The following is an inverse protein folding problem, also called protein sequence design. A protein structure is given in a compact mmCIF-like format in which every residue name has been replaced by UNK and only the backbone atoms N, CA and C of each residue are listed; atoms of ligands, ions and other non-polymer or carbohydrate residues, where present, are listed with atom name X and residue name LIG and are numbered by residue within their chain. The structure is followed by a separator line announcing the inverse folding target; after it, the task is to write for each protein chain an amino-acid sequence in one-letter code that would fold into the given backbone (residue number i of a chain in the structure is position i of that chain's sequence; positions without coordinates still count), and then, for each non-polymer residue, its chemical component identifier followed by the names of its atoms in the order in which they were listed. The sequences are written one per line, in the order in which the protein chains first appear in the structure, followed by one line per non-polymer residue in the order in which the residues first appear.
data_IF_810086289868
#
_entry.id   IF_810086289868
#
_cell.length_a   1.000
_cell.length_b   1.000
_cell.length_c   1.000
_cell.angle_alpha   90.00
_cell.angle_beta   90.00
_cell.angle_gamma   90.00
#
_symmetry.space_group_name_H-M   'P 1'
#
loop_
_entity.id
_entity.type
_entity.pdbx_description
1 polymer ?
#
# COMPACT_ATOMS: atom_id res chain seq x y z
N UNK A 1 -21.43 10.59 16.40
CA UNK A 1 -20.90 9.46 16.41
C UNK A 1 -20.03 8.61 15.81
N UNK A 2 -18.67 8.71 15.45
CA UNK A 2 -17.73 8.45 14.85
C UNK A 2 -18.21 7.01 14.56
N UNK A 3 -18.24 6.33 13.23
CA UNK A 3 -18.37 4.93 12.60
C UNK A 3 -17.47 4.19 12.85
N UNK A 4 -17.29 3.08 13.50
CA UNK A 4 -15.93 2.62 13.77
C UNK A 4 -15.36 2.03 12.93
N UNK A 5 -14.40 2.60 12.17
CA UNK A 5 -13.90 2.25 10.63
C UNK A 5 -13.02 1.01 10.49
N UNK A 6 -12.76 0.34 12.04
CA UNK A 6 -11.77 -0.41 11.57
C UNK A 6 -12.56 -1.31 12.03
N UNK A 7 -14.05 -1.64 12.43
CA UNK A 7 -14.90 -2.01 12.72
C UNK A 7 -15.20 -3.12 11.32
N UNK A 8 -15.88 -1.77 10.72
CA UNK A 8 -16.36 -1.98 9.02
C UNK A 8 -15.39 -2.70 8.17
N UNK A 9 -14.26 -2.34 8.33
CA UNK A 9 -13.15 -2.72 7.69
C UNK A 9 -12.56 -4.52 7.87
N UNK A 10 -12.40 -4.92 9.10
CA UNK A 10 -12.14 -5.98 9.71
C UNK A 10 -13.55 -6.59 10.01
N UNK A 11 -14.72 -6.33 9.55
CA UNK A 11 -15.63 -7.21 9.29
C UNK A 11 -15.70 -8.37 8.56
N UNK A 12 -16.02 -9.68 9.54
CA UNK A 12 -16.82 -10.86 8.83
C UNK A 12 -17.71 -10.64 7.35
N UNK A 13 -18.16 -9.87 7.12
CA UNK A 13 -19.07 -9.93 5.97
C UNK A 13 -17.84 -9.07 5.00
N UNK A 14 -17.03 -10.02 4.25
CA UNK A 14 -15.94 -9.31 4.02
C UNK A 14 -16.28 -8.98 1.96
N UNK A 15 -17.64 -8.72 1.61
CA UNK A 15 -18.38 -8.67 0.67
C UNK A 15 -18.83 -6.85 1.00
N UNK A 16 -19.18 -6.54 2.34
CA UNK A 16 -19.51 -5.47 2.72
C UNK A 16 -18.31 -4.56 2.88
N UNK A 17 -17.23 -5.58 3.70
CA UNK A 17 -15.82 -4.94 4.23
C UNK A 17 -15.16 -4.10 2.91
N UNK A 18 -15.08 -5.21 1.56
CA UNK A 18 -14.52 -4.54 0.48
C UNK A 18 -15.16 -3.78 -0.26
N UNK A 19 -16.35 -3.87 -0.03
CA UNK A 19 -16.95 -2.53 -0.75
C UNK A 19 -16.74 -1.24 0.00
N UNK A 20 -16.77 -0.92 1.35
CA UNK A 20 -16.40 -0.33 2.07
C UNK A 20 -14.93 0.47 1.60
N UNK A 21 -14.46 -0.42 1.85
CA UNK A 21 -12.73 -0.15 1.63
C UNK A 21 -12.85 0.40 -0.29
N UNK A 22 -13.13 -0.26 -1.03
CA UNK A 22 -13.46 0.80 -2.42
C UNK A 22 -13.95 1.83 -2.85
N UNK A 23 -14.87 2.24 -1.68
CA UNK A 23 -15.01 3.62 -1.55
C UNK A 23 -14.41 4.61 -0.93
N UNK A 24 -13.58 3.78 0.20
CA UNK A 24 -12.69 4.85 0.91
C UNK A 24 -11.61 5.15 -0.20
N UNK A 25 -10.65 4.10 -0.65
CA UNK A 25 -9.65 4.04 -1.44
C UNK A 25 -10.49 5.46 -2.83
N UNK A 26 -11.59 5.49 -3.57
CA UNK A 26 -11.66 5.73 -4.46
C UNK A 26 -12.31 7.52 -4.00
N UNK A 27 -12.53 7.87 -3.31
CA UNK A 27 -12.86 9.23 -1.84
C UNK A 27 -11.51 9.59 -1.68
N UNK A 28 -10.55 8.74 -0.99
CA UNK A 28 -9.41 9.37 -0.99
C UNK A 28 -8.38 9.86 -2.25
N UNK A 29 -8.44 8.86 -3.10
CA UNK A 29 -7.97 9.54 -4.56
C UNK A 29 -8.08 11.26 -4.61
N UNK A 30 -9.34 11.47 -4.39
CA UNK A 30 -10.47 12.76 -4.85
C UNK A 30 -10.29 13.46 -3.94
N UNK A 31 -9.71 13.71 -2.31
CA UNK A 31 -10.23 14.36 -1.30
C UNK A 31 -9.21 13.49 -0.10
N UNK A 32 -8.87 14.60 0.83
CA UNK A 32 -8.36 13.86 2.05
C UNK A 32 -9.37 13.85 3.18
N UNK A 33 -10.49 13.53 3.21
CA UNK A 33 -11.72 13.49 3.55
C UNK A 33 -11.25 11.67 4.58
N UNK A 34 -10.17 11.25 4.50
CA UNK A 34 -10.26 10.43 5.04
C UNK A 34 -9.09 9.76 5.95
N UNK A 35 -7.96 11.02 5.03
CA UNK A 35 -6.66 11.07 6.07
C UNK A 35 -6.87 11.19 7.66
N UNK A 36 -8.22 12.01 7.86
CA UNK A 36 -8.36 12.39 8.96
C UNK A 36 -7.84 10.51 10.11
N UNK A 37 -8.40 9.83 9.32
CA UNK A 37 -8.54 8.24 9.86
C UNK A 37 -7.05 7.61 9.54
N UNK A 38 -5.74 7.66 9.23
CA UNK A 38 -5.21 7.03 8.47
C UNK A 38 -4.41 6.07 9.45
N UNK A 39 -4.25 6.53 11.07
CA UNK A 39 -3.82 6.23 11.85
C UNK A 39 -4.27 5.02 12.23
N UNK A 40 -6.25 4.72 12.35
CA UNK A 40 -7.07 3.57 12.07
C UNK A 40 -6.80 2.64 11.13
N UNK A 41 -6.10 2.90 9.87
CA UNK A 41 -5.83 2.28 8.62
C UNK A 41 -4.85 1.90 8.88
N UNK A 42 -3.54 2.27 9.44
CA UNK A 42 -2.39 1.98 9.93
C UNK A 42 -2.76 0.68 10.69
N UNK A 43 -3.40 0.68 12.07
CA UNK A 43 -3.55 -0.25 13.17
C UNK A 43 -4.17 -1.52 12.73
N UNK A 44 -4.45 -1.79 11.60
CA UNK A 44 -4.63 -2.58 10.90
C UNK A 44 -3.60 -3.77 9.53
N UNK A 45 -3.13 -2.76 9.85
CA UNK A 45 -1.70 -3.47 8.72
C UNK A 45 -1.03 -4.62 8.91
N UNK A 46 -0.84 -4.85 9.63
CA UNK A 46 -0.64 -5.95 10.37
C UNK A 46 -1.46 -7.37 10.79
N UNK A 47 -2.92 -7.09 10.41
CA UNK A 47 -3.70 -7.96 10.72
C UNK A 47 -3.44 -9.32 10.33
N UNK A 48 -4.07 -10.63 10.89
CA UNK A 48 -4.23 -11.94 10.86
C UNK A 48 -4.64 -12.25 9.09
N UNK A 49 -5.58 -11.45 9.01
CA UNK A 49 -6.52 -11.92 7.86
C UNK A 49 -5.93 -10.72 6.70
N UNK A 50 -5.13 -11.69 5.55
CA UNK A 50 -4.76 -10.85 4.20
C UNK A 50 -5.88 -10.21 3.80
N UNK A 51 -6.97 -10.19 4.02
CA UNK A 51 -8.03 -9.71 3.26
C UNK A 51 -7.91 -8.05 3.69
N UNK A 52 -7.83 -8.32 5.43
CA UNK A 52 -7.48 -7.10 5.85
C UNK A 52 -6.53 -5.77 5.76
N UNK A 53 -4.95 -7.14 5.53
CA UNK A 53 -4.21 -6.00 5.29
C UNK A 53 -3.89 -5.27 3.74
N UNK A 54 -4.98 -5.98 2.86
CA UNK A 54 -5.23 -5.81 1.25
C UNK A 54 -5.86 -4.37 1.37
N UNK A 55 -7.01 -4.48 2.49
CA UNK A 55 -7.51 -3.05 2.14
C UNK A 55 -6.97 -2.06 2.99
N UNK A 56 -6.37 -2.16 4.29
CA UNK A 56 -5.17 -0.80 4.55
C UNK A 56 -3.88 -0.71 3.92
N UNK A 57 -3.02 -2.02 2.64
CA UNK A 57 -2.39 -1.09 2.09
C UNK A 57 -3.03 -0.22 1.12
N UNK A 58 -4.06 -0.65 0.30
CA UNK A 58 -4.15 0.17 -0.41
C UNK A 58 -5.19 1.61 0.05
N UNK A 59 -5.42 1.66 1.01
CA UNK A 59 -6.34 2.99 1.47
C UNK A 59 -5.03 3.53 2.18
N UNK A 60 -4.07 3.06 2.47
CA UNK A 60 -3.23 4.22 3.10
C UNK A 60 -2.41 4.52 1.68
N UNK A 61 -2.00 4.06 0.84
CA UNK A 61 -1.40 4.10 -0.41
C UNK A 61 -2.25 5.14 -1.15
N UNK A 62 -3.57 5.36 -1.32
CA UNK A 62 -4.46 6.15 -1.41
C UNK A 62 -4.54 7.64 -0.60
N UNK A 63 -4.22 7.61 0.29
CA UNK A 63 -4.43 8.33 1.47
C UNK A 63 -2.87 9.48 1.34
N UNK A 64 -1.74 8.99 0.98
CA UNK A 64 -0.37 9.11 1.22
C UNK A 64 0.11 10.32 0.93
N UNK A 65 -1.16 11.01 -0.61
CA UNK A 65 -1.15 12.03 -1.54
C UNK A 65 -1.26 12.70 -0.35
N UNK A 66 -2.41 13.15 0.81
CA UNK A 66 -2.76 13.76 1.75
C UNK A 66 -1.68 14.42 3.04
N UNK A 67 -0.79 13.32 3.14
CA UNK A 67 0.61 12.87 4.27
C UNK A 67 1.10 14.23 4.48
N UNK A 68 0.62 15.36 5.15
CA UNK A 68 1.07 16.66 5.15
C UNK A 68 2.08 16.30 6.21
N UNK A 69 1.55 15.70 8.06
CA UNK A 69 2.09 15.42 9.05
C UNK A 69 3.33 14.63 9.01
N UNK A 70 3.44 13.56 7.60
CA UNK A 70 4.19 12.83 7.52
C UNK A 70 3.85 11.47 8.56
N UNK A 71 2.84 11.17 8.37
CA UNK A 71 2.32 9.69 9.45
C UNK A 71 2.78 9.05 8.34
N UNK A 72 3.17 8.91 7.52
CA UNK A 72 3.59 7.33 6.60
C UNK A 72 5.41 7.35 6.91
N UNK A 73 5.71 8.35 7.13
CA UNK A 73 6.93 7.72 8.21
C UNK A 73 6.79 6.90 9.33
N UNK A 74 5.99 6.85 9.98
CA UNK A 74 5.99 6.09 11.54
C UNK A 74 5.60 4.75 10.67
N UNK A 75 4.97 4.43 9.41
CA UNK A 75 4.27 2.83 9.12
C UNK A 75 5.29 2.49 8.00
N UNK A 76 6.31 3.11 7.29
CA UNK A 76 6.94 2.93 5.99
C UNK A 76 7.48 1.32 6.12
N UNK A 77 8.04 1.50 7.39
CA UNK A 77 8.98 0.09 6.83
C UNK A 77 7.98 -1.15 7.57
N UNK A 78 6.75 -0.65 8.15
CA UNK A 78 5.77 -2.13 8.35
C UNK A 78 4.86 -2.41 7.06
N UNK A 79 4.72 -0.83 5.93
CA UNK A 79 3.86 -1.25 4.76
C UNK A 79 5.09 -1.70 3.98
N UNK A 80 6.25 -1.70 3.79
CA UNK A 80 7.63 -2.14 2.95
C UNK A 80 7.70 -3.61 3.10
N UNK A 81 7.33 -3.98 4.60
CA UNK A 81 7.83 -5.34 4.98
C UNK A 81 6.23 -6.76 3.93
N UNK A 82 5.37 -6.02 3.73
CA UNK A 82 4.66 -6.78 3.17
C UNK A 82 4.97 -7.37 1.76
N UNK A 83 5.80 -6.08 1.15
CA UNK A 83 6.49 -6.77 -0.35
C UNK A 83 6.70 -8.46 -0.51
N UNK A 84 7.33 -9.04 0.88
CA UNK A 84 7.54 -10.46 0.72
C UNK A 84 6.34 -10.81 1.51
N UNK A 85 4.70 -10.71 1.73
CA UNK A 85 3.73 -10.65 2.87
C UNK A 85 3.68 -12.33 2.67
N UNK A 86 3.47 -13.44 3.42
CA UNK A 86 3.30 -14.87 3.36
C UNK A 86 2.12 -14.89 2.54
N UNK A 87 1.07 -14.22 1.90
CA UNK A 87 0.15 -14.52 1.26
C UNK A 87 0.68 -13.13 -0.22
N UNK A 88 0.47 -14.68 -1.36
CA UNK A 88 1.45 -13.95 -2.21
C UNK A 88 0.37 -12.90 -3.36
N UNK A 89 -0.59 -12.99 -2.72
CA UNK A 89 -2.00 -11.93 -3.84
C UNK A 89 -1.47 -10.48 -2.83
N UNK A 90 -1.27 -10.48 -1.42
CA UNK A 90 -0.73 -9.26 -0.84
C UNK A 90 0.61 -9.05 -0.53
N UNK A 91 1.04 -9.60 -1.19
CA UNK A 91 2.43 -8.98 -1.85
C UNK A 91 2.47 -8.16 -3.15
N UNK A 92 1.50 -8.91 -3.93
CA UNK A 92 1.68 -8.30 -5.54
C UNK A 92 0.81 -6.64 -5.28
N UNK A 93 -0.32 -6.78 -4.20
CA UNK A 93 -1.11 -5.16 -3.78
C UNK A 93 -0.05 -4.57 -3.12
N UNK A 94 0.89 -5.39 -2.09
CA UNK A 94 1.66 -3.86 -1.84
C UNK A 94 2.38 -3.56 -2.25
N UNK A 95 2.97 -4.23 -3.14
CA UNK A 95 3.77 -3.78 -4.65
C UNK A 95 3.28 -2.80 -5.61
N UNK A 96 2.14 -3.03 -6.06
CA UNK A 96 1.41 -2.18 -6.91
C UNK A 96 1.03 -0.90 -6.16
N UNK A 97 0.89 -1.06 -4.82
CA UNK A 97 0.34 0.48 -3.94
C UNK A 97 1.45 1.19 -3.85
N UNK A 98 2.95 0.86 -4.06
CA UNK A 98 4.21 1.54 -3.47
C UNK A 98 4.00 2.47 -5.10
N UNK A 99 3.92 2.16 -6.36
CA UNK A 99 3.76 2.87 -7.45
C UNK A 99 2.84 4.45 -7.01
N UNK A 100 2.04 4.04 -6.30
CA UNK A 100 0.82 5.41 -6.02
C UNK A 100 1.70 6.03 -4.81
N UNK A 101 1.80 5.61 -3.59
CA UNK A 101 2.76 6.01 -2.55
C UNK A 101 4.37 6.77 -3.48
N UNK A 102 4.83 6.09 -4.12
CA UNK A 102 6.28 6.72 -4.60
C UNK A 102 5.87 7.90 -5.27
N UNK A 103 4.37 7.98 -5.92
CA UNK A 103 3.83 8.88 -6.79
C UNK A 103 3.62 10.56 -6.67
N UNK A 104 2.63 10.15 -4.79
CA UNK A 104 2.41 11.16 -3.90
C UNK A 104 3.09 11.90 -3.28
N UNK A 105 4.16 11.05 -2.63
CA UNK A 105 5.72 11.26 -1.85
C UNK A 105 6.94 10.51 -2.21
N UNK A 106 7.61 11.50 -3.59
CA UNK A 106 8.80 10.91 -4.13
C UNK A 106 9.80 10.86 -2.98
N UNK A 107 9.70 11.33 -1.62
CA UNK A 107 11.03 11.15 -0.56
C UNK A 107 10.98 9.73 -0.44
N UNK A 108 10.24 8.80 -0.35
CA UNK A 108 9.85 7.73 -0.29
C UNK A 108 10.94 6.68 -1.49
N UNK A 109 10.96 6.88 -2.42
CA UNK A 109 11.53 5.81 -3.45
C UNK A 109 12.44 5.72 -3.64
N UNK A 110 13.60 6.20 -3.05
CA UNK A 110 14.99 5.29 -2.57
C UNK A 110 14.58 4.05 -1.72
N UNK A 111 13.44 4.90 -0.19
CA UNK A 111 13.34 3.07 0.35
C UNK A 111 13.22 2.21 -0.50
N UNK A 112 12.17 2.40 -1.09
CA UNK A 112 11.07 1.30 -1.96
C UNK A 112 12.11 0.74 -2.40
N UNK A 113 12.77 1.26 -3.39
CA UNK A 113 13.49 0.88 -4.48
C UNK A 113 14.38 -0.02 -3.84
N UNK A 114 14.89 0.32 -2.61
CA UNK A 114 16.29 -0.47 -1.50
C UNK A 114 15.39 -1.82 -1.44
N UNK A 115 14.11 -1.98 -0.81
CA UNK A 115 13.18 -3.30 -0.21
C UNK A 115 12.85 -3.59 -1.54
N UNK A 116 12.54 -3.50 -2.62
CA UNK A 116 12.17 -4.47 -4.07
C UNK A 116 13.07 -5.20 -4.68
N UNK A 117 14.58 -4.36 -4.23
CA UNK A 117 15.80 -4.94 -4.71
C UNK A 117 16.17 -6.12 -3.86
N UNK A 118 16.15 -5.76 -2.91
CA UNK A 118 16.47 -6.82 -1.52
C UNK A 118 15.18 -8.03 -1.71
N UNK A 119 13.89 -7.99 -1.73
CA UNK A 119 13.25 -8.67 -1.60
C UNK A 119 13.51 -10.72 -2.07
N UNK A 120 13.66 -11.58 -1.01
CA UNK A 120 13.50 -12.29 -1.21
C UNK A 120 11.91 -12.96 -1.91
N UNK A 121 12.26 -14.07 -3.40
CA UNK A 121 10.84 -14.13 -3.67
C UNK A 121 10.46 -15.94 -3.75
N UNK A 122 11.98 -16.61 -3.61
CA UNK A 122 12.31 -18.20 -3.54
C UNK A 122 11.06 -18.63 -2.37
N UNK A 123 10.48 -18.16 -1.67
CA UNK A 123 9.73 -19.08 -0.96
C UNK A 123 8.17 -19.21 -1.64
N UNK A 124 7.87 -18.05 -2.68
CA UNK A 124 6.96 -18.50 -3.82
C UNK A 124 7.11 -19.70 -4.49
N UNK A 125 5.97 -19.66 -5.09
CA UNK A 125 5.60 -20.85 -6.17
C UNK A 125 5.85 -20.23 -7.58
N UNK A 126 6.43 -21.45 -8.35
CA UNK A 126 6.79 -20.44 -9.74
C UNK A 126 5.40 -20.24 -10.78
N UNK A 127 4.35 -20.51 -10.25
CA UNK A 127 2.94 -19.72 -11.14
C UNK A 127 2.93 -18.60 -9.79
N UNK A 128 3.13 -18.05 -8.92
CA UNK A 128 3.28 -16.69 -8.39
C UNK A 128 4.11 -16.12 -8.58
N UNK A 129 5.29 -16.40 -8.32
CA UNK A 129 6.97 -15.72 -8.50
C UNK A 129 6.70 -14.83 -9.65
N UNK A 130 7.14 -15.36 -11.10
CA UNK A 130 6.68 -14.36 -12.32
C UNK A 130 5.51 -13.28 -12.37
N UNK A 131 4.53 -13.10 -11.52
CA UNK A 131 3.17 -12.49 -11.52
C UNK A 131 3.84 -11.37 -10.92
N UNK A 132 4.65 -11.31 -9.18
CA UNK A 132 5.35 -10.81 -8.24
C UNK A 132 6.63 -9.90 -9.31
N UNK A 133 7.07 -10.63 -9.85
CA UNK A 133 8.30 -9.70 -10.46
C UNK A 133 8.26 -9.32 -11.14
N UNK A 134 6.65 -9.76 -12.08
CA UNK A 134 6.59 -8.11 -13.00
C UNK A 134 6.34 -7.02 -12.35
N UNK A 135 5.13 -7.31 -11.36
CA UNK A 135 4.45 -6.36 -10.63
C UNK A 135 5.45 -5.40 -9.91
N UNK A 136 6.68 -6.22 -9.24
CA UNK A 136 7.91 -5.24 -9.53
C UNK A 136 8.96 -4.51 -10.21
N UNK A 137 8.99 -5.25 -11.20
CA UNK A 137 9.40 -4.19 -12.53
C UNK A 137 8.28 -3.18 -12.95
N UNK A 138 7.23 -3.55 -13.18
CA UNK A 138 6.64 -2.56 -13.64
C UNK A 138 6.38 -1.39 -12.16
N UNK A 139 6.58 -1.47 -10.91
CA UNK A 139 6.49 -0.69 -10.37
C UNK A 139 7.93 0.29 -9.70
N UNK A 140 8.87 -0.23 -10.05
CA UNK A 140 10.19 0.05 -10.59
C UNK A 140 10.05 0.95 -11.42
N UNK A 141 9.93 0.85 -12.48
CA UNK A 141 9.70 1.59 -13.79
C UNK A 141 8.95 2.95 -13.89
N UNK A 142 7.71 3.00 -12.71
CA UNK A 142 7.20 4.13 -12.56
C UNK A 142 8.19 5.11 -11.39
N UNK A 143 8.54 4.46 -11.06
CA UNK A 143 9.34 4.94 -9.60
C UNK A 143 10.77 6.10 -10.10
N UNK A 144 11.39 5.02 -11.07
CA UNK A 144 12.52 5.93 -11.85
C UNK A 144 12.48 6.79 -12.44
N UNK A 145 11.22 6.69 -14.00
CA UNK A 145 10.69 7.73 -14.08
C UNK A 145 10.27 9.53 -13.14
N UNK A 146 9.79 8.62 -12.41
CA UNK A 146 9.22 9.81 -11.32
C UNK A 146 10.69 10.91 -10.95
N UNK A 147 11.80 9.94 -10.52
CA UNK A 147 12.94 10.57 -9.88
C UNK A 147 13.85 11.18 -11.34
N UNK A 148 13.91 10.46 -12.74
CA UNK A 148 14.51 11.52 -13.74
C UNK A 148 14.00 12.46 -14.00
N UNK A 149 12.48 12.67 -14.03
CA UNK A 149 11.57 13.53 -14.65
C UNK A 149 11.53 14.89 -13.47
N UNK A 150 12.33 14.70 -12.13
CA UNK A 150 12.60 15.68 -11.32
C UNK A 150 13.90 16.34 -11.35
N UNK A 151 14.88 15.09 -11.54
CA UNK A 151 16.36 15.59 -11.81
C UNK A 151 16.77 16.38 -13.12
N UNK A 152 15.49 16.23 -14.08
CA UNK A 152 15.86 17.50 -15.17
C UNK A 152 15.18 18.93 -15.03
N UNK A 153 14.62 18.78 -13.94
CA UNK A 153 13.72 20.42 -13.17
C UNK A 153 15.19 21.23 -12.80
#
# INVERSE_FOLDING_TARGET
MKENITAMLTSKDDKAACAAADRIISESLETDKWYEYFDEFAAILDHPKSLVRNRALNILAANAQWDDENRFDNIITAFLSHITDEKPITARQCIKALALVGTAKPQYIPQILSYLNDADMSEYKDSMRPLIEKDIAQTENVLIKILNERNTL
#
